data_IF_939174385776
#
_entry.id   IF_939174385776
#
_cell.length_a   1.000
_cell.length_b   1.000
_cell.length_c   1.000
_cell.angle_alpha   90.00
_cell.angle_beta   90.00
_cell.angle_gamma   90.00
#
_symmetry.space_group_name_H-M   'P 1'
#
loop_
_entity.id
_entity.type
_entity.pdbx_description
1 polymer ?
#
# COMPACT_ATOMS: atom_id res chain seq x y z
N UNK A 1 14.62 19.92 -2.28
CA UNK A 1 14.03 18.28 -1.72
C UNK A 1 15.17 18.34 -0.34
N UNK A 2 14.84 17.72 0.98
CA UNK A 2 15.43 17.86 1.82
C UNK A 2 16.85 16.87 1.64
N UNK A 3 17.93 17.05 2.69
CA UNK A 3 18.91 15.93 2.43
C UNK A 3 18.61 14.72 3.62
N UNK A 4 17.88 14.78 3.85
CA UNK A 4 17.12 13.16 4.13
C UNK A 4 16.91 11.74 3.28
N UNK A 5 17.73 10.71 3.50
CA UNK A 5 17.55 9.66 2.44
C UNK A 5 16.51 9.12 2.05
N UNK A 6 15.76 9.04 1.09
CA UNK A 6 14.66 7.95 0.93
C UNK A 6 14.67 6.74 2.10
N UNK A 7 13.21 6.60 2.83
CA UNK A 7 12.96 5.38 3.57
C UNK A 7 13.07 4.47 2.42
N UNK A 8 12.85 4.53 0.89
CA UNK A 8 13.07 3.46 0.16
C UNK A 8 14.74 2.98 0.01
N UNK A 9 15.30 4.70 0.14
CA UNK A 9 17.17 4.50 0.02
C UNK A 9 17.49 3.54 1.01
N UNK A 10 17.07 4.06 2.11
CA UNK A 10 17.37 3.49 3.84
C UNK A 10 17.12 1.72 3.43
N UNK A 11 16.00 1.17 3.25
CA UNK A 11 15.64 -0.16 3.44
C UNK A 11 17.06 -0.38 2.23
N UNK A 12 17.17 -0.71 1.10
CA UNK A 12 17.77 -0.93 0.24
C UNK A 12 19.20 -0.91 0.92
N UNK A 13 19.73 0.50 0.80
CA UNK A 13 21.51 0.49 1.16
C UNK A 13 21.71 1.19 2.40
N UNK A 14 20.89 1.55 3.55
CA UNK A 14 21.10 2.35 4.63
C UNK A 14 20.55 1.48 5.95
N UNK A 15 20.45 2.12 6.44
CA UNK A 15 20.53 1.38 8.69
C UNK A 15 19.07 0.53 8.67
N UNK A 16 17.74 0.79 7.47
CA UNK A 16 17.24 0.05 7.27
C UNK A 16 16.96 -1.38 7.08
N UNK A 17 17.89 -1.57 6.11
CA UNK A 17 17.94 -3.11 5.58
C UNK A 17 17.38 -4.07 6.70
N UNK A 18 16.66 -5.09 5.92
CA UNK A 18 16.06 -5.82 6.62
C UNK A 18 17.01 -7.16 7.47
N UNK A 19 18.15 -7.31 6.67
CA UNK A 19 18.98 -8.26 6.93
C UNK A 19 20.47 -7.84 7.93
N UNK A 20 20.24 -6.74 8.58
CA UNK A 20 20.74 -6.28 9.03
C UNK A 20 21.01 -7.20 10.86
N UNK A 21 21.84 -6.88 11.69
CA UNK A 21 21.60 -7.78 12.43
C UNK A 21 20.36 -7.04 13.88
N UNK A 22 20.38 -5.89 13.92
CA UNK A 22 19.85 -4.76 14.72
C UNK A 22 18.55 -4.82 14.14
N UNK A 23 18.04 -5.26 13.30
CA UNK A 23 17.19 -5.32 12.14
C UNK A 23 16.32 -6.65 11.93
N UNK A 24 17.20 -7.39 12.59
CA UNK A 24 16.19 -9.37 12.91
C UNK A 24 15.73 -9.22 13.93
N UNK A 25 15.78 -8.35 15.11
CA UNK A 25 15.75 -8.64 16.46
C UNK A 25 13.71 -8.32 16.31
N UNK A 26 12.68 -9.26 16.43
CA UNK A 26 11.54 -8.99 16.29
C UNK A 26 10.69 -8.20 17.10
N UNK A 27 10.81 -8.70 18.80
CA UNK A 27 10.40 -7.85 19.63
C UNK A 27 10.93 -6.39 19.75
N UNK A 28 11.82 -5.64 18.80
CA UNK A 28 12.33 -4.64 19.04
C UNK A 28 11.20 -3.86 17.98
N UNK A 29 10.21 -4.21 17.30
CA UNK A 29 9.38 -3.41 16.19
C UNK A 29 8.10 -3.33 17.18
N UNK A 30 7.61 -4.26 17.90
CA UNK A 30 6.29 -4.53 18.48
C UNK A 30 6.06 -3.12 19.10
N UNK A 31 6.91 -2.72 20.14
CA UNK A 31 6.13 -1.30 20.65
C UNK A 31 5.95 -0.09 19.83
N UNK A 32 7.12 0.27 18.50
CA UNK A 32 7.30 1.04 18.09
C UNK A 32 6.26 1.44 17.03
N UNK A 33 5.12 0.46 16.32
CA UNK A 33 4.25 0.47 15.52
C UNK A 33 3.10 1.25 15.83
N UNK A 34 3.18 1.32 16.79
CA UNK A 34 2.35 2.38 17.21
C UNK A 34 2.27 4.06 17.13
N UNK A 35 3.83 4.07 16.62
CA UNK A 35 4.28 5.33 16.54
C UNK A 35 4.55 5.60 15.42
N UNK A 36 4.80 5.21 14.60
CA UNK A 36 4.24 5.39 13.20
C UNK A 36 3.27 6.30 12.65
N UNK A 37 3.20 7.68 12.20
CA UNK A 37 2.06 8.29 12.18
C UNK A 37 1.76 7.85 10.58
N UNK A 38 0.37 8.04 10.60
CA UNK A 38 -0.17 7.46 9.04
C UNK A 38 0.11 8.74 8.63
N UNK A 39 0.37 7.96 7.21
CA UNK A 39 0.35 8.93 5.98
C UNK A 39 -0.78 9.16 4.76
N UNK A 40 -1.82 10.06 4.97
CA UNK A 40 -2.84 10.05 4.01
C UNK A 40 -1.88 10.80 2.70
N UNK A 41 -2.58 10.43 0.98
CA UNK A 41 -2.40 10.96 0.00
C UNK A 41 -3.21 12.19 -0.11
N UNK A 42 -2.10 13.15 -0.59
CA UNK A 42 -2.44 14.73 -0.85
C UNK A 42 -2.91 14.31 -2.30
N UNK A 43 -3.00 13.74 -3.26
CA UNK A 43 -3.59 13.35 -4.67
C UNK A 43 -4.49 12.43 -4.35
N UNK A 44 -5.64 12.72 -5.67
CA UNK A 44 -6.54 11.53 -5.77
C UNK A 44 -5.61 9.96 -6.14
N UNK A 45 -5.67 9.43 -4.92
CA UNK A 45 -4.64 8.02 -5.68
C UNK A 45 -5.64 6.75 -6.87
N UNK A 46 -4.40 6.44 -7.68
CA UNK A 46 -4.99 5.43 -8.49
C UNK A 46 -5.56 4.00 -7.94
N UNK A 47 -4.35 3.65 -7.46
CA UNK A 47 -4.16 2.48 -6.86
C UNK A 47 -4.23 2.02 -5.56
N UNK A 48 -4.28 0.87 -4.74
CA UNK A 48 -4.03 0.43 -3.21
C UNK A 48 -3.31 -0.70 -3.42
N UNK A 49 -2.32 -0.63 -2.30
CA UNK A 49 -1.71 -1.48 -2.62
C UNK A 49 -2.24 -2.94 -1.54
N UNK A 50 -2.71 -3.80 -2.02
CA UNK A 50 -3.10 -5.44 -1.76
C UNK A 50 -2.30 -6.18 -1.72
N UNK A 51 -1.02 -6.29 -0.96
CA UNK A 51 -0.33 -7.07 -0.77
C UNK A 51 -0.59 -8.03 0.50
N UNK A 52 0.42 -9.46 0.79
CA UNK A 52 0.26 -10.26 1.65
C UNK A 52 -0.32 -10.11 3.12
N UNK A 53 -0.68 -10.97 3.94
CA UNK A 53 -0.70 -10.04 5.45
C UNK A 53 0.21 -10.89 5.90
N UNK A 54 0.99 -9.41 7.14
CA UNK A 54 1.93 -9.77 7.90
C UNK A 54 1.90 -10.76 8.90
N UNK A 55 3.02 -11.24 9.34
CA UNK A 55 2.94 -12.45 10.11
C UNK A 55 3.63 -12.40 11.43
N UNK A 56 4.65 -11.75 11.33
CA UNK A 56 5.30 -10.80 12.42
C UNK A 56 5.25 -9.39 12.66
N UNK A 57 6.38 -9.27 14.00
CA UNK A 57 6.16 -7.80 14.07
C UNK A 57 7.02 -6.67 13.21
N UNK A 58 8.35 -7.58 12.54
CA UNK A 58 8.94 -6.63 11.31
C UNK A 58 8.03 -6.64 10.21
N UNK A 59 7.37 -7.49 9.64
CA UNK A 59 6.60 -7.00 8.48
C UNK A 59 5.68 -6.21 8.66
N UNK A 60 5.17 -6.49 9.84
CA UNK A 60 4.11 -5.13 10.24
C UNK A 60 4.69 -3.93 10.13
N UNK A 61 5.61 -4.07 11.29
CA UNK A 61 6.08 -2.51 10.99
C UNK A 61 6.74 -2.02 10.30
N UNK A 62 7.40 -2.80 8.79
CA UNK A 62 8.00 -2.39 7.43
C UNK A 62 6.72 -1.97 6.57
N UNK A 63 5.70 -2.91 6.74
CA UNK A 63 4.54 -2.59 5.73
C UNK A 63 4.21 -1.28 6.12
N UNK A 64 3.78 -0.90 7.60
CA UNK A 64 3.25 0.44 7.40
C UNK A 64 4.19 1.60 7.29
N UNK A 65 5.46 1.44 7.58
CA UNK A 65 6.50 2.03 7.01
C UNK A 65 6.48 2.48 5.53
N UNK A 66 6.76 1.17 4.92
CA UNK A 66 6.76 1.72 3.22
C UNK A 66 5.24 1.90 2.57
N UNK A 67 4.42 1.47 3.34
CA UNK A 67 3.27 2.23 2.52
C UNK A 67 3.01 3.76 2.50
N UNK A 68 3.20 4.06 4.12
CA UNK A 68 3.40 5.74 4.51
C UNK A 68 4.44 6.22 3.40
N UNK A 69 5.77 5.87 3.68
CA UNK A 69 6.79 6.27 2.04
C UNK A 69 5.84 6.55 1.09
N UNK A 70 5.44 5.62 0.41
CA UNK A 70 4.79 5.85 -0.72
C UNK A 70 4.06 6.55 -1.07
N UNK A 71 3.32 6.99 0.15
CA UNK A 71 1.97 8.00 -0.08
C UNK A 71 3.27 9.41 0.02
N UNK A 72 3.92 9.44 1.54
CA UNK A 72 4.54 10.67 1.39
C UNK A 72 5.26 11.27 0.04
N UNK A 73 5.98 10.15 -0.24
CA UNK A 73 6.68 10.60 -1.40
C UNK A 73 5.95 10.84 -2.66
N UNK A 74 5.27 10.31 -3.19
CA UNK A 74 3.96 10.69 -3.94
C UNK A 74 3.81 12.22 -3.76
N UNK A 75 3.55 12.46 -2.65
CA UNK A 75 3.17 14.00 -2.11
C UNK A 75 3.55 15.28 -2.34
N UNK A 76 4.94 14.43 -1.65
CA UNK A 76 6.43 15.58 -2.19
C UNK A 76 6.87 15.55 -3.65
N UNK A 77 6.76 14.45 -4.16
CA UNK A 77 7.38 14.41 -5.52
C UNK A 77 6.16 15.38 -6.76
N UNK A 78 4.64 15.56 -6.48
CA UNK A 78 3.59 15.58 -6.91
C UNK A 78 3.55 17.45 -6.98
N UNK A 79 3.92 17.74 -5.26
CA UNK A 79 3.69 19.28 -5.11
C UNK A 79 5.25 19.61 -5.71
N UNK A 80 6.70 19.07 -5.42
CA UNK A 80 7.48 19.42 -5.64
C UNK A 80 7.71 19.71 -8.18
N UNK A 81 7.24 19.11 -8.47
CA UNK A 81 7.03 18.99 -9.59
C UNK A 81 6.01 20.07 -9.96
N UNK A 82 4.82 20.19 -9.46
CA UNK A 82 3.37 21.08 -9.53
C UNK A 82 3.67 22.29 -9.24
N UNK A 83 4.70 22.47 -8.57
CA UNK A 83 5.28 24.17 -8.06
C UNK A 83 6.46 24.36 -9.30
N UNK A 84 6.12 24.04 -10.25
CA UNK A 84 7.00 24.45 -11.62
C UNK A 84 6.44 25.34 -12.35
N UNK A 85 7.03 26.53 -12.54
CA UNK A 85 6.14 28.02 -13.24
C UNK A 85 6.34 27.46 -14.53
N UNK A 86 6.50 26.54 -15.23
CA UNK A 86 6.57 26.31 -17.05
C UNK A 86 6.75 25.00 -16.81
N UNK A 87 6.31 24.52 -18.36
CA UNK A 87 5.97 23.25 -18.82
C UNK A 87 7.52 22.67 -18.96
N UNK A 88 8.64 23.30 -19.03
CA UNK A 88 9.81 22.91 -18.89
C UNK A 88 10.63 22.21 -18.16
N UNK A 89 10.58 23.59 -16.70
CA UNK A 89 10.29 23.27 -15.31
C UNK A 89 9.76 21.91 -15.15
N UNK A 90 8.42 21.61 -15.22
CA UNK A 90 7.77 20.52 -14.61
C UNK A 90 8.22 19.07 -15.83
N UNK A 91 8.44 19.59 -16.70
CA UNK A 91 8.72 17.78 -17.75
C UNK A 91 10.61 17.57 -17.22
N UNK A 92 11.50 18.93 -16.77
CA UNK A 92 12.71 18.50 -16.30
C UNK A 92 12.85 17.71 -14.91
N UNK A 93 11.77 17.69 -14.10
CA UNK A 93 11.43 17.44 -12.84
C UNK A 93 10.98 16.26 -12.89
N UNK A 94 9.64 16.27 -13.91
CA UNK A 94 9.63 14.39 -14.02
C UNK A 94 10.72 13.82 -14.76
N UNK A 95 11.35 14.13 -15.36
CA UNK A 95 12.40 13.88 -16.04
C UNK A 95 13.64 13.26 -15.02
N UNK A 96 14.01 14.00 -13.57
CA UNK A 96 14.66 13.71 -12.92
C UNK A 96 14.05 12.49 -11.97
N UNK A 97 12.89 12.60 -11.81
CA UNK A 97 12.49 11.19 -11.11
C UNK A 97 12.05 9.95 -11.84
N UNK A 98 11.05 10.39 -12.72
CA UNK A 98 10.31 9.18 -13.90
C UNK A 98 11.64 8.49 -14.18
N UNK A 99 12.67 9.58 -15.06
CA UNK A 99 13.48 8.51 -16.00
C UNK A 99 15.41 8.28 -15.28
N UNK A 100 15.47 8.63 -14.14
CA UNK A 100 16.53 8.48 -13.07
C UNK A 100 16.61 7.94 -11.86
N UNK A 101 15.61 8.78 -11.09
CA UNK A 101 15.97 7.81 -9.67
C UNK A 101 14.85 6.89 -9.42
N UNK A 102 13.92 6.95 -9.75
CA UNK A 102 13.07 5.58 -9.67
C UNK A 102 13.45 4.61 -10.23
N UNK A 103 13.46 4.47 -11.93
CA UNK A 103 14.71 3.48 -12.57
C UNK A 103 16.08 3.18 -11.49
N UNK A 104 16.66 3.96 -10.65
CA UNK A 104 17.88 3.75 -10.74
C UNK A 104 17.58 2.51 -9.37
N UNK A 105 16.18 3.38 -8.30
CA UNK A 105 15.93 2.01 -7.19
C UNK A 105 15.06 0.60 -7.64
N UNK A 106 14.79 1.00 -8.69
CA UNK A 106 13.84 -0.57 -9.32
C UNK A 106 15.31 -1.64 -9.56
N UNK A 107 16.20 -1.27 -10.42
CA UNK A 107 17.21 -1.91 -10.89
C UNK A 107 17.97 -2.04 -9.74
N UNK A 108 18.29 -1.38 -8.08
CA UNK A 108 18.87 -1.94 -7.25
C UNK A 108 17.99 -2.77 -6.33
N UNK A 109 16.80 -2.73 -6.22
CA UNK A 109 15.99 -3.86 -5.93
C UNK A 109 15.78 -5.17 -6.88
N UNK A 110 15.90 -5.09 -8.03
CA UNK A 110 16.07 -5.99 -9.08
C UNK A 110 17.28 -6.98 -8.54
N UNK A 111 18.43 -6.34 -8.68
CA UNK A 111 19.67 -6.86 -8.15
C UNK A 111 19.81 -7.24 -6.74
N UNK A 112 18.73 -6.77 -5.58
CA UNK A 112 18.66 -7.23 -4.21
C UNK A 112 18.28 -8.74 -4.43
N UNK A 113 16.90 -8.88 -5.14
CA UNK A 113 15.90 -9.82 -4.90
C UNK A 113 17.17 -10.87 -5.51
N UNK A 114 17.59 -10.75 -6.77
CA UNK A 114 18.43 -11.98 -7.52
C UNK A 114 19.50 -12.62 -6.71
N UNK A 115 20.42 -11.47 -6.15
CA UNK A 115 21.32 -11.83 -5.56
C UNK A 115 20.92 -12.69 -4.34
N UNK A 116 19.95 -12.35 -3.52
CA UNK A 116 19.12 -13.08 -2.14
C UNK A 116 18.68 -13.94 -2.13
N UNK A 117 18.20 -14.29 -3.56
CA UNK A 117 16.70 -15.23 -3.85
C UNK A 117 15.36 -14.93 -3.37
N UNK A 118 14.82 -13.68 -3.41
CA UNK A 118 14.01 -13.00 -2.64
C UNK A 118 12.77 -13.15 -3.43
N UNK A 119 12.25 -14.88 -3.78
CA UNK A 119 11.34 -14.97 -4.85
C UNK A 119 10.26 -14.88 -3.79
N UNK A 120 9.11 -14.16 -4.92
CA UNK A 120 7.32 -14.25 -4.08
C UNK A 120 6.90 -15.80 -3.57
N UNK A 121 7.42 -16.95 -4.08
CA UNK A 121 7.10 -17.90 -3.74
C UNK A 121 7.30 -18.10 -2.51
N UNK A 122 8.63 -18.22 -1.75
CA UNK A 122 8.48 -17.78 -0.27
C UNK A 122 7.53 -17.18 0.93
N UNK A 123 7.16 -16.33 0.05
CA UNK A 123 5.95 -15.61 1.09
C UNK A 123 4.78 -16.22 0.44
N UNK A 124 4.40 -17.26 -0.17
CA UNK A 124 2.97 -17.25 -0.85
C UNK A 124 2.26 -17.93 0.19
N UNK A 125 1.17 -17.36 0.42
CA UNK A 125 0.38 -18.48 2.04
C UNK A 125 -0.58 -19.42 1.48
N UNK A 126 -0.51 -19.61 0.14
CA UNK A 126 -1.11 -20.79 -0.33
C UNK A 126 0.00 -22.10 -1.07
N UNK A 127 1.62 -21.50 -0.57
CA UNK A 127 2.80 -22.36 -1.28
C UNK A 127 3.82 -22.77 0.34
N UNK A 128 2.97 -22.70 1.02
CA UNK A 128 4.25 -22.56 2.58
C UNK A 128 4.73 -23.27 2.64
N UNK A 129 6.26 -23.33 2.21
CA UNK A 129 7.17 -24.37 2.46
C UNK A 129 7.77 -24.45 4.00
N UNK A 130 7.32 -25.04 4.86
CA UNK A 130 8.23 -24.74 6.14
C UNK A 130 9.69 -24.83 6.28
N UNK A 131 10.25 -25.53 5.55
CA UNK A 131 11.75 -25.56 5.65
C UNK A 131 12.36 -23.96 4.82
N UNK A 132 11.71 -23.13 5.00
CA UNK A 132 12.41 -21.76 4.54
C UNK A 132 12.90 -21.23 5.95
N UNK A 133 13.95 -20.49 5.87
CA UNK A 133 14.36 -19.27 7.53
C UNK A 133 13.58 -18.21 7.74
N UNK A 134 13.15 -18.26 8.67
CA UNK A 134 11.81 -17.24 9.18
C UNK A 134 12.66 -15.90 8.67
N UNK A 135 13.89 -15.54 8.63
CA UNK A 135 14.43 -14.25 8.41
C UNK A 135 14.35 -14.05 6.99
N UNK A 136 15.12 -15.12 6.31
CA UNK A 136 14.58 -15.02 4.30
C UNK A 136 13.37 -15.02 4.47
N UNK A 137 12.25 -15.30 4.65
CA UNK A 137 10.80 -15.06 4.49
C UNK A 137 10.25 -13.70 4.70
N UNK A 138 11.11 -13.22 6.06
CA UNK A 138 10.72 -11.74 6.39
C UNK A 138 11.11 -11.01 5.67
N UNK A 139 12.56 -11.04 5.10
CA UNK A 139 12.93 -10.26 4.29
C UNK A 139 12.87 -10.20 2.98
N UNK A 140 12.16 -11.18 2.19
CA UNK A 140 11.41 -11.25 1.18
C UNK A 140 10.53 -11.05 0.95
N UNK A 141 9.66 -10.88 2.06
CA UNK A 141 8.01 -10.11 2.30
C UNK A 141 8.63 -8.04 1.95
N UNK A 142 9.36 -7.75 2.81
CA UNK A 142 9.89 -6.48 3.04
C UNK A 142 10.08 -6.06 1.22
N UNK A 143 10.98 -6.84 0.96
CA UNK A 143 11.75 -6.19 -0.27
C UNK A 143 10.42 -6.55 -1.46
N UNK A 144 10.08 -7.65 -1.24
CA UNK A 144 8.63 -7.67 -2.43
C UNK A 144 7.81 -6.44 -2.57
N UNK A 145 7.60 -6.04 -1.16
CA UNK A 145 6.25 -5.11 -0.70
C UNK A 145 6.88 -4.25 -1.10
N UNK A 146 8.41 -4.16 -1.27
CA UNK A 146 8.93 -2.38 -1.22
C UNK A 146 8.94 -2.64 -3.13
N UNK A 147 9.23 -3.28 -3.45
CA UNK A 147 9.04 -3.03 -5.38
C UNK A 147 7.61 -3.00 -5.54
N UNK A 148 6.68 -3.16 -5.14
CA UNK A 148 5.26 -2.85 -5.21
C UNK A 148 4.94 -1.85 -4.99
N UNK A 149 5.60 -1.24 -3.80
CA UNK A 149 5.08 0.48 -3.29
C UNK A 149 6.27 1.39 -4.40
N UNK A 150 7.36 1.11 -4.75
CA UNK A 150 7.85 1.90 -6.05
C UNK A 150 7.01 1.91 -7.46
N UNK A 151 6.37 0.98 -7.90
CA UNK A 151 5.79 0.64 -9.47
C UNK A 151 4.34 1.12 -8.79
N UNK A 152 3.83 1.55 -7.81
CA UNK A 152 2.72 1.91 -7.45
C UNK A 152 3.13 3.71 -7.37
N UNK A 153 4.45 4.05 -6.59
CA UNK A 153 4.26 5.59 -6.62
C UNK A 153 5.30 6.07 -7.74
N UNK A 154 5.72 5.25 -8.58
CA UNK A 154 5.92 5.58 -10.40
C UNK A 154 4.67 5.95 -10.94
N UNK A 155 4.13 4.75 -11.32
CA UNK A 155 2.47 4.99 -12.06
C UNK A 155 1.46 6.46 -11.16
N UNK A 156 1.87 6.58 -9.43
CA UNK A 156 1.10 7.77 -9.46
C UNK A 156 1.41 9.00 -10.13
N UNK A 157 2.70 9.13 -9.99
CA UNK A 157 3.19 10.39 -10.51
C UNK A 157 3.47 10.84 -11.51
N UNK A 158 3.43 9.35 -12.45
CA UNK A 158 3.16 9.50 -14.06
C UNK A 158 1.63 9.65 -14.17
N UNK A 159 0.53 9.44 -13.60
CA UNK A 159 -0.74 10.19 -14.02
C UNK A 159 -0.77 11.58 -13.88
N UNK A 160 -0.54 11.62 -12.32
CA UNK A 160 -0.82 13.29 -11.81
C UNK A 160 -0.06 14.05 -12.84
N UNK A 161 0.60 13.51 -13.76
CA UNK A 161 1.63 15.17 -14.84
C UNK A 161 1.12 14.62 -16.57
N UNK A 162 0.24 13.64 -16.50
CA UNK A 162 0.15 12.64 -17.90
C UNK A 162 0.06 13.62 -18.90
N UNK A 163 -0.37 14.54 -18.86
CA UNK A 163 -0.95 15.76 -19.62
C UNK A 163 0.32 16.56 -20.04
N UNK A 164 1.56 16.37 -19.42
CA UNK A 164 2.75 16.84 -19.46
C UNK A 164 3.60 15.82 -20.08
N UNK A 165 3.04 14.64 -20.10
CA UNK A 165 3.93 13.35 -20.80
C UNK A 165 3.64 13.25 -22.20
N UNK A 166 4.34 13.70 -22.97
CA UNK A 166 4.14 13.46 -24.49
C UNK A 166 4.42 12.31 -24.98
N UNK A 167 5.36 11.58 -24.53
CA UNK A 167 6.02 10.37 -24.84
C UNK A 167 6.43 9.60 -23.89
N UNK A 168 6.50 8.49 -24.13
CA UNK A 168 6.88 7.04 -23.22
C UNK A 168 5.79 7.34 -21.73
N UNK A 169 4.63 7.06 -21.93
CA UNK A 169 4.08 6.63 -20.39
C UNK A 169 4.01 4.57 -20.42
N UNK A 170 4.43 4.46 -19.69
CA UNK A 170 4.87 2.99 -19.19
C UNK A 170 3.25 2.56 -18.67
N UNK A 171 3.10 1.53 -18.50
CA UNK A 171 1.74 0.66 -18.27
C UNK A 171 3.18 -0.03 -16.82
N UNK A 172 1.99 -1.25 -16.16
CA UNK A 172 2.55 -1.80 -15.14
C UNK A 172 3.98 -2.74 -15.46
N UNK A 173 3.32 -3.46 -16.50
CA UNK A 173 4.22 -4.58 -17.18
C UNK A 173 4.85 -4.34 -17.62
N UNK A 174 5.63 -2.79 -18.38
CA UNK A 174 6.57 -2.61 -18.81
C UNK A 174 7.65 -2.07 -17.63
N UNK A 175 7.25 -1.70 -16.70
CA UNK A 175 7.99 -1.57 -15.70
C UNK A 175 8.51 -2.93 -14.94
N UNK A 176 8.11 -3.72 -15.36
CA UNK A 176 8.79 -5.20 -14.81
C UNK A 176 9.37 -5.63 -15.73
N UNK A 177 9.46 -5.88 -16.78
CA UNK A 177 9.88 -6.27 -17.90
C UNK A 177 11.08 -4.84 -17.99
N UNK A 178 11.06 -3.91 -18.20
CA UNK A 178 12.29 -3.03 -18.24
C UNK A 178 13.14 -2.62 -17.03
N UNK A 179 13.00 -2.13 -15.94
CA UNK A 179 13.40 -2.09 -14.63
C UNK A 179 13.83 -3.28 -13.78
N UNK A 180 12.70 -4.15 -13.72
CA UNK A 180 12.86 -5.81 -12.75
C UNK A 180 13.39 -6.61 -13.38
N UNK A 181 13.57 -6.65 -14.77
CA UNK A 181 14.04 -7.97 -15.47
C UNK A 181 13.02 -8.92 -15.23
N UNK A 182 12.17 -9.15 -15.10
CA UNK A 182 10.76 -9.83 -14.12
C UNK A 182 10.15 -10.68 -15.39
N UNK A 183 9.78 -11.63 -15.49
CA UNK A 183 8.30 -11.73 -16.24
C UNK A 183 6.72 -10.72 -15.86
N UNK A 184 6.10 -10.81 -16.64
CA UNK A 184 4.64 -10.00 -16.12
C UNK A 184 3.85 -10.51 -15.22
N UNK A 185 3.57 -9.95 -14.10
CA UNK A 185 3.13 -10.81 -12.86
C UNK A 185 1.85 -11.48 -13.22
N UNK A 186 0.85 -12.45 -13.23
CA UNK A 186 -0.32 -12.88 -13.07
C UNK A 186 -1.12 -12.21 -12.61
N UNK A 187 -0.58 -11.85 -11.22
CA UNK A 187 -1.44 -11.37 -10.43
C UNK A 187 -0.68 -9.66 -9.77
N UNK A 188 -0.88 -8.59 -10.19
CA UNK A 188 -0.84 -7.32 -10.01
C UNK A 188 -1.19 -7.46 -7.89
N UNK A 189 -0.36 -6.71 -7.29
CA UNK A 189 -0.31 -6.55 -6.37
C UNK A 189 -0.98 -5.07 -5.75
N UNK A 190 -1.48 -4.48 -7.07
CA UNK A 190 -1.92 -3.03 -7.25
C UNK A 190 -3.37 -2.95 -7.52
N UNK A 191 -4.34 -2.79 -6.96
CA UNK A 191 -5.72 -2.65 -7.35
C UNK A 191 -6.35 -1.32 -7.68
N UNK A 192 -7.09 -1.14 -8.92
CA UNK A 192 -6.97 0.20 -9.10
C UNK A 192 -8.34 1.00 -8.51
N UNK A 193 -8.48 1.80 -8.02
CA UNK A 193 -9.78 2.27 -6.52
C UNK A 193 -10.50 2.64 -7.76
N UNK A 194 -11.76 2.10 -7.34
CA UNK A 194 -13.06 2.69 -8.62
C UNK A 194 -13.41 4.14 -7.44
N UNK A 195 -13.29 5.10 -7.93
CA UNK A 195 -14.00 6.09 -7.84
C UNK A 195 -15.86 6.05 -7.99
N UNK A 196 -16.60 6.12 -7.33
CA UNK A 196 -18.37 6.13 -7.48
C UNK A 196 -18.28 7.57 -7.82
N UNK A 197 -18.12 7.80 -9.06
CA UNK A 197 -18.66 9.41 -9.96
C UNK A 197 -20.51 9.02 -9.59
N UNK A 198 -20.87 10.58 -9.03
CA UNK A 198 -22.60 10.67 -9.14
C UNK A 198 -23.05 9.35 -8.61
N UNK A 199 -23.57 9.62 -7.24
CA UNK A 199 -24.89 9.24 -7.09
C UNK A 199 -25.77 10.49 -7.73
N UNK A 200 -25.66 9.78 -8.92
CA UNK A 200 -27.42 11.08 -9.16
C UNK A 200 -28.47 10.91 -8.51
N UNK A 201 -28.58 11.65 -7.25
CA UNK A 201 -29.98 11.86 -6.81
C UNK A 201 -30.67 11.89 -7.69
N UNK A 202 -31.48 10.72 -7.97
CA UNK A 202 -32.78 10.25 -8.67
C UNK A 202 -34.21 11.12 -7.43
N UNK A 203 -34.21 12.10 -8.22
CA UNK A 203 -35.21 13.01 -7.77
C UNK A 203 -36.50 12.02 -7.10
N UNK A 204 -36.32 12.15 -5.72
CA UNK A 204 -37.76 10.88 -5.71
C UNK A 204 -39.13 11.67 -6.04
N UNK A 205 -39.60 11.32 -7.12
CA UNK A 205 -41.07 11.84 -7.86
C UNK A 205 -41.69 11.77 -6.86
N UNK A 206 -42.45 12.46 -6.27
CA UNK A 206 -43.23 12.55 -4.93
C UNK A 206 -44.54 12.29 -5.83
N UNK A 207 -45.28 11.43 -6.01
CA UNK A 207 -46.46 11.08 -6.56
C UNK A 207 -47.16 10.62 -5.30
N UNK A 208 -48.09 12.02 -4.31
CA UNK A 208 -48.91 11.58 -3.67
C UNK A 208 -50.36 10.87 -4.23
N UNK A 209 -50.87 9.94 -3.77
CA UNK A 209 -51.99 8.92 -3.78
C UNK A 209 -52.56 9.01 -2.36
N UNK A 210 -53.21 9.72 -1.72
CA UNK A 210 -53.49 8.69 -0.37
C UNK A 210 -54.77 7.85 -0.64
N UNK A 211 -54.58 6.76 0.10
CA UNK A 211 -55.64 6.21 1.29
C UNK A 211 -54.86 4.64 1.56
N UNK A 212 -55.21 5.22 2.69
CA UNK A 212 -55.49 3.95 3.52
C UNK A 212 -55.82 2.15 3.52
N UNK A 213 -54.98 1.59 3.93
CA UNK A 213 -55.31 0.61 5.26
C UNK A 213 -54.30 -0.13 5.91
N UNK A 214 -54.90 0.39 7.26
CA UNK A 214 -54.12 -0.37 9.03
C UNK A 214 -52.84 -1.39 8.59
N UNK A 215 -52.00 -1.32 9.17
CA UNK A 215 -51.66 -2.40 9.99
C UNK A 215 -50.26 -1.97 11.22
N UNK A 216 -50.30 -2.63 12.46
CA UNK A 216 -50.22 -1.89 13.53
C UNK A 216 -48.38 -2.25 12.97
N UNK A 217 -47.54 -1.58 13.68
CA UNK A 217 -45.93 -1.48 13.98
C UNK A 217 -45.87 -2.33 15.48
N UNK A 218 -45.15 -3.57 15.47
CA UNK A 218 -44.75 -3.98 16.84
C UNK A 218 -43.39 -3.36 16.97
N UNK A 219 -42.58 -2.79 17.86
CA UNK A 219 -41.19 -2.64 17.88
C UNK A 219 -40.72 -3.51 18.59
N UNK A 220 -39.86 -4.20 18.11
CA UNK A 220 -38.64 -5.45 18.66
C UNK A 220 -38.19 -4.65 19.96
N UNK A 221 -38.81 -5.19 21.05
CA UNK A 221 -38.59 -5.31 22.18
C UNK A 221 -37.39 -6.91 22.29
N UNK A 222 -36.00 -6.93 22.40
CA UNK A 222 -35.22 -7.46 23.07
C UNK A 222 -35.13 -8.17 24.46
N UNK A 223 -35.99 -9.54 24.59
CA UNK A 223 -36.07 -10.62 26.03
C UNK A 223 -34.43 -11.31 26.22
N UNK A 224 -34.61 -10.46 27.38
CA UNK A 224 -33.33 -11.10 28.02
C UNK A 224 -33.62 -12.80 28.39
N UNK A 225 -32.48 -13.65 28.63
CA UNK A 225 -32.98 -14.60 29.03
C UNK A 225 -32.91 -14.38 31.02
N UNK A 226 -33.43 -14.23 31.95
CA UNK A 226 -33.25 -15.03 33.07
C UNK A 226 -32.28 -16.19 33.52
N UNK A 227 -31.37 -16.17 33.84
CA UNK A 227 -30.56 -17.19 34.33
C UNK A 227 -31.35 -16.91 36.20
N UNK A 228 -32.40 -18.39 36.08
CA UNK A 228 -32.64 -19.02 37.44
C UNK A 228 -31.56 -19.31 38.20
N UNK A 229 -30.90 -18.17 39.42
CA UNK A 229 -29.81 -18.98 40.70
C UNK A 229 -31.09 -19.50 41.73
N UNK A 230 -31.17 -20.67 41.63
CA UNK A 230 -31.31 -21.16 43.31
C UNK A 230 -30.47 -20.93 43.97
N UNK A 231 -31.17 -20.67 45.17
CA UNK A 231 -30.43 -20.12 46.73
C UNK A 231 -30.41 -21.53 47.10
N UNK A 232 -29.36 -21.57 47.90
CA UNK A 232 -29.53 -22.66 49.07
C UNK A 232 -30.88 -21.96 50.40
N UNK A 233 -31.16 -23.15 50.43
CA UNK A 233 -32.18 -23.20 52.42
C UNK A 233 -31.70 -23.98 53.34
N UNK A 234 -31.01 -23.88 54.08
CA UNK A 234 -30.48 -24.79 55.23
C UNK A 234 -31.76 -24.74 55.80
N UNK A 235 -31.98 -26.12 56.10
CA UNK A 235 -32.68 -27.11 57.34
C UNK A 235 -31.78 -28.25 57.49
#
# INVERSE_FOLDING_TARGET
MSNQPLIFEDIIRGDLRPWLDDNKVDEKFAPIINDIANSEPQFQPLFEIVFYRFFNARTRYFNKLIVNEANNYCNTCIAYIGSGDDSRVIKYRLGQILKKKLPTLFKDIAKLIKANDYDLLYINPNKVNPSIDADHKTETYIIQLLKVALVKVYIEIQEAFKVQITDNIMEIEDLYLQFLSESIPENTFLKQITYISDIQLVEKQTKTKVAEKTQKTKPNTFKYKHINKKADSLK
#
